data_IF_474474528784
#
_entry.id   IF_474474528784
#
_cell.length_a   1.000
_cell.length_b   1.000
_cell.length_c   1.000
_cell.angle_alpha   90.00
_cell.angle_beta   90.00
_cell.angle_gamma   90.00
#
_symmetry.space_group_name_H-M   'P 1'
#
loop_
_entity.id
_entity.type
_entity.pdbx_description
1 polymer ?
#
# COMPACT_ATOMS: atom_id res chain seq x y z
N UNK A 1 17.42 -12.72 30.50
CA UNK A 1 17.23 -11.20 30.44
C UNK A 1 16.41 -11.37 29.35
N UNK A 2 14.82 -10.76 29.81
CA UNK A 2 13.95 -10.74 28.42
C UNK A 2 14.84 -9.85 27.36
N UNK A 3 14.23 -10.02 26.19
CA UNK A 3 14.54 -9.29 24.73
C UNK A 3 14.05 -7.75 24.98
N UNK A 4 14.22 -6.64 25.00
CA UNK A 4 13.73 -5.77 24.43
C UNK A 4 12.30 -5.58 23.73
N UNK A 5 11.66 -5.51 24.45
CA UNK A 5 9.68 -5.98 23.82
C UNK A 5 9.61 -4.58 23.30
N UNK A 6 10.35 -3.32 23.01
CA UNK A 6 10.30 -1.91 22.46
C UNK A 6 11.34 -2.30 20.67
N UNK A 7 12.18 -3.23 21.02
CA UNK A 7 13.20 -3.36 20.05
C UNK A 7 12.50 -4.31 19.51
N UNK A 8 12.05 -5.59 19.78
CA UNK A 8 10.87 -6.40 19.08
C UNK A 8 9.73 -6.20 18.05
N UNK A 9 9.24 -4.79 18.86
CA UNK A 9 8.12 -4.63 18.25
C UNK A 9 8.30 -3.82 16.85
N UNK A 10 9.40 -2.69 16.96
CA UNK A 10 10.25 -1.86 16.36
C UNK A 10 10.62 -2.84 14.97
N UNK A 11 10.80 -4.12 15.52
CA UNK A 11 11.61 -4.77 14.30
C UNK A 11 10.61 -5.30 14.04
N UNK A 12 9.27 -5.68 14.20
CA UNK A 12 8.17 -6.10 13.78
C UNK A 12 7.46 -5.14 12.73
N UNK A 13 7.40 -4.02 13.00
CA UNK A 13 6.89 -2.90 12.57
C UNK A 13 8.02 -2.57 11.08
N UNK A 14 9.09 -2.54 10.83
CA UNK A 14 10.20 -2.18 10.05
C UNK A 14 9.91 -3.66 8.97
N UNK A 15 9.68 -4.70 9.22
CA UNK A 15 9.25 -5.82 8.78
C UNK A 15 8.11 -6.12 7.93
N UNK A 16 6.83 -5.77 8.73
CA UNK A 16 5.68 -5.43 8.40
C UNK A 16 5.57 -4.08 7.21
N UNK A 17 6.43 -3.45 7.14
CA UNK A 17 6.60 -2.39 6.49
C UNK A 17 7.23 -2.95 4.74
N UNK A 18 8.08 -3.91 5.42
CA UNK A 18 8.99 -4.60 4.08
C UNK A 18 7.82 -5.52 3.35
N UNK A 19 6.62 -6.11 3.82
CA UNK A 19 6.25 -7.45 3.50
C UNK A 19 5.00 -6.07 2.59
N UNK A 20 4.79 -5.54 2.69
CA UNK A 20 3.94 -4.41 2.97
C UNK A 20 4.44 -4.00 0.83
N UNK A 21 5.71 -3.44 1.59
CA UNK A 21 6.43 -2.85 0.21
C UNK A 21 6.18 -3.99 -0.98
N UNK A 22 7.03 -4.97 -0.36
CA UNK A 22 6.87 -6.46 -1.69
C UNK A 22 5.75 -6.82 -1.88
N UNK A 23 5.16 -6.65 -1.39
CA UNK A 23 3.33 -7.79 -1.74
C UNK A 23 2.09 -6.77 -1.83
N UNK A 24 2.19 -5.55 -2.25
CA UNK A 24 0.87 -4.42 -1.99
C UNK A 24 0.11 -5.41 -3.28
N UNK A 25 0.65 -5.61 -4.42
CA UNK A 25 0.15 -5.84 -5.46
C UNK A 25 -0.70 -7.05 -5.36
N UNK A 26 -0.57 -8.08 -4.28
CA UNK A 26 -1.43 -9.07 -4.00
C UNK A 26 -2.56 -8.84 -2.68
N UNK A 27 -3.72 -9.34 -2.72
CA UNK A 27 -3.98 -9.74 -1.55
C UNK A 27 -3.76 -10.08 -0.17
N UNK A 28 -3.78 -8.87 0.48
CA UNK A 28 -2.73 -8.67 1.29
C UNK A 28 -3.48 -8.72 3.07
N UNK A 29 -3.52 -9.96 3.89
CA UNK A 29 -4.04 -9.44 4.85
C UNK A 29 -3.55 -9.05 6.03
N UNK A 30 -3.71 -8.24 7.31
CA UNK A 30 -2.72 -8.54 8.19
C UNK A 30 -2.66 -10.07 8.89
N UNK A 31 -3.17 -11.08 8.80
CA UNK A 31 -3.54 -12.53 9.46
C UNK A 31 -2.03 -12.95 8.29
N UNK A 32 -2.16 -12.42 6.77
CA UNK A 32 -1.27 -12.83 6.72
C UNK A 32 0.64 -12.65 6.57
N UNK A 33 0.32 -11.28 6.76
CA UNK A 33 1.82 -10.98 7.13
C UNK A 33 1.81 -10.79 8.49
N UNK A 34 1.38 -11.10 9.87
CA UNK A 34 1.65 -12.23 10.92
C UNK A 34 2.19 -13.50 10.83
N UNK A 35 1.89 -13.89 10.25
CA UNK A 35 2.15 -15.17 9.91
C UNK A 35 3.33 -15.29 8.85
N UNK A 36 3.59 -14.81 8.01
CA UNK A 36 4.80 -14.37 7.54
C UNK A 36 6.14 -14.20 8.51
N UNK A 37 5.49 -13.40 9.49
CA UNK A 37 6.56 -12.68 10.46
C UNK A 37 6.95 -13.44 11.83
N UNK A 38 6.28 -14.97 11.79
CA UNK A 38 5.90 -15.83 12.22
C UNK A 38 5.16 -15.10 14.07
N UNK A 39 4.19 -13.80 13.79
CA UNK A 39 3.53 -13.20 14.92
C UNK A 39 1.94 -13.31 15.00
N UNK A 40 1.49 -12.78 15.22
CA UNK A 40 -0.22 -12.07 15.53
C UNK A 40 -0.30 -11.20 14.81
N UNK A 41 -1.91 -10.91 14.17
CA UNK A 41 -2.33 -9.64 13.72
C UNK A 41 -2.18 -8.85 14.77
N UNK A 42 -2.68 -8.97 16.44
CA UNK A 42 -2.57 -8.24 17.61
C UNK A 42 -1.49 -7.44 17.93
N UNK A 43 -0.16 -8.28 17.59
CA UNK A 43 1.26 -7.99 17.87
C UNK A 43 1.74 -6.84 16.71
N UNK A 44 1.16 -7.20 15.40
CA UNK A 44 1.67 -6.48 13.92
C UNK A 44 0.61 -5.19 14.57
N UNK A 45 -0.58 -5.33 14.73
CA UNK A 45 -1.61 -4.18 14.65
C UNK A 45 -0.60 -3.14 16.27
N UNK A 46 -0.35 -3.79 17.29
CA UNK A 46 0.17 -2.73 17.92
C UNK A 46 1.79 -1.89 17.69
N UNK A 47 2.64 -2.92 16.94
CA UNK A 47 3.31 -2.51 15.99
C UNK A 47 3.43 -0.90 15.30
N UNK A 48 2.17 -1.09 14.43
CA UNK A 48 1.81 -0.23 13.65
C UNK A 48 1.62 0.94 14.56
N UNK A 49 0.82 0.63 15.51
CA UNK A 49 -0.11 1.62 16.49
C UNK A 49 1.53 2.64 17.02
N UNK A 50 2.11 1.84 17.31
CA UNK A 50 3.53 2.07 18.48
C UNK A 50 4.58 3.34 17.49
N UNK A 51 4.74 2.47 16.38
CA UNK A 51 6.13 3.30 15.32
C UNK A 51 5.45 3.75 14.16
N UNK A 52 4.24 3.95 13.60
CA UNK A 52 4.14 3.60 12.15
C UNK A 52 3.57 5.14 12.00
N UNK A 53 2.50 5.68 12.94
CA UNK A 53 1.54 6.20 13.27
C UNK A 53 0.08 6.36 12.18
N UNK A 54 0.10 5.24 11.91
CA UNK A 54 -0.89 4.60 10.99
C UNK A 54 -1.11 3.24 10.56
N UNK A 55 -2.09 2.94 10.77
CA UNK A 55 -2.80 1.11 10.18
C UNK A 55 -1.96 0.45 9.19
N UNK A 56 -1.98 -0.64 9.51
CA UNK A 56 -1.78 -1.26 8.28
C UNK A 56 -2.54 -0.85 6.90
N UNK A 57 -3.66 -1.19 7.56
CA UNK A 57 -4.61 -0.83 5.90
C UNK A 57 -4.21 0.21 5.46
N UNK A 58 -4.04 1.88 5.91
CA UNK A 58 -3.26 2.64 5.71
C UNK A 58 -1.94 2.72 4.64
N UNK A 59 -1.20 2.09 5.55
CA UNK A 59 0.28 1.65 4.73
C UNK A 59 -0.23 0.97 3.67
N UNK A 60 -0.71 -0.05 3.35
CA UNK A 60 -1.04 -0.86 2.40
C UNK A 60 -2.20 0.07 1.36
N UNK A 61 -2.53 0.97 1.66
CA UNK A 61 -3.04 1.81 1.05
C UNK A 61 -2.62 2.53 0.36
N UNK A 62 -1.60 3.25 1.06
CA UNK A 62 -1.00 4.19 0.58
C UNK A 62 0.33 3.85 -0.06
N UNK A 63 0.53 2.30 -0.16
CA UNK A 63 1.79 2.05 -1.20
C UNK A 63 1.21 1.56 -2.17
N UNK A 64 -0.42 1.20 -2.70
CA UNK A 64 -1.16 0.89 -3.60
C UNK A 64 -1.48 2.10 -4.41
N UNK A 65 -1.39 2.85 -3.98
CA UNK A 65 -1.73 4.64 -4.70
C UNK A 65 -0.59 5.53 -4.96
N UNK A 66 0.31 5.13 -4.08
CA UNK A 66 1.66 5.58 -4.98
C UNK A 66 2.38 4.78 -6.07
N UNK A 67 2.04 3.22 -5.90
CA UNK A 67 2.65 2.95 -7.30
C UNK A 67 1.40 2.78 -8.13
N UNK A 68 0.25 3.05 -7.86
CA UNK A 68 -0.68 3.35 -9.26
C UNK A 68 -0.46 4.76 -10.06
N UNK A 69 -0.09 5.60 -9.11
CA UNK A 69 0.53 7.07 -9.64
C UNK A 69 1.68 6.78 -10.28
N UNK A 70 2.75 6.33 -10.29
CA UNK A 70 4.20 6.11 -10.85
C UNK A 70 3.49 5.33 -12.16
N UNK A 71 3.07 4.41 -11.92
CA UNK A 71 2.29 3.56 -13.12
C UNK A 71 1.73 3.79 -14.17
N UNK A 72 0.46 5.29 -13.61
CA UNK A 72 0.29 6.11 -14.76
C UNK A 72 0.85 6.64 -15.61
N UNK A 73 1.73 7.30 -14.70
CA UNK A 73 2.79 8.17 -16.02
C UNK A 73 3.53 7.57 -16.56
N UNK A 74 4.21 6.45 -15.70
CA UNK A 74 5.68 5.68 -16.79
C UNK A 74 5.29 4.49 -17.43
N UNK A 75 3.64 4.14 -17.44
CA UNK A 75 3.34 3.01 -18.10
C UNK A 75 2.12 3.92 -19.20
N UNK A 76 2.38 4.80 -19.85
CA UNK A 76 0.88 4.88 -20.44
C UNK A 76 0.12 4.28 -21.72
N UNK A 77 1.02 3.20 -22.18
CA UNK A 77 0.07 2.29 -22.91
C UNK A 77 -0.79 1.61 -22.01
N UNK A 78 -0.66 1.26 -21.08
CA UNK A 78 -1.82 0.29 -20.04
C UNK A 78 -3.19 1.33 -19.77
N UNK A 79 -3.81 0.32 -20.17
CA UNK A 79 -4.94 1.02 -19.40
C UNK A 79 -5.28 0.78 -17.84
N UNK A 80 -6.29 1.77 -17.73
CA UNK A 80 -6.21 2.02 -15.95
C UNK A 80 -6.69 0.73 -15.54
N UNK A 81 -7.16 0.27 -15.96
CA UNK A 81 -7.92 -1.14 -15.31
C UNK A 81 -6.99 -2.35 -14.91
N UNK A 82 -5.52 -2.30 -15.89
CA UNK A 82 -4.61 -2.77 -15.65
C UNK A 82 -3.63 -2.31 -14.60
N UNK A 83 -3.71 -0.68 -14.50
CA UNK A 83 -2.89 -0.56 -13.46
C UNK A 83 -3.50 -0.85 -11.93
N UNK A 84 -5.20 -0.68 -11.69
CA UNK A 84 -5.87 -1.03 -10.72
C UNK A 84 -4.99 -2.26 -10.43
N UNK A 85 -5.16 -3.31 -11.46
CA UNK A 85 -5.18 -4.76 -11.26
C UNK A 85 -3.46 -4.92 -10.15
N UNK A 86 -2.65 -4.68 -11.27
CA UNK A 86 -1.24 -4.27 -10.91
C UNK A 86 -0.95 -3.72 -9.50
N UNK A 87 -1.96 -3.01 -8.95
CA UNK A 87 -1.52 -2.14 -7.50
C UNK A 87 -2.86 -3.11 -6.49
N UNK A 88 -3.40 -4.10 -7.06
CA UNK A 88 -4.12 -5.15 -5.77
C UNK A 88 -5.43 -4.76 -6.11
N UNK A 89 -6.25 -3.89 -6.70
CA UNK A 89 -7.69 -3.98 -7.06
C UNK A 89 -8.04 -4.93 -8.14
N UNK A 90 -8.79 -5.79 -7.60
CA UNK A 90 -10.05 -6.49 -8.83
C UNK A 90 -11.02 -6.18 -9.77
N UNK A 91 -11.18 -4.85 -9.07
CA UNK A 91 -12.63 -4.33 -9.01
C UNK A 91 -12.00 -2.63 -10.04
N UNK A 92 -11.89 -1.92 -11.11
CA UNK A 92 -11.98 -1.00 -11.65
C UNK A 92 -12.65 0.26 -10.92
N UNK A 93 -13.72 0.16 -10.74
CA UNK A 93 -14.73 1.26 -9.90
C UNK A 93 -14.01 1.37 -8.24
N UNK A 94 -13.48 0.42 -7.58
CA UNK A 94 -13.13 0.89 -6.25
C UNK A 94 -11.94 1.27 -5.96
N UNK A 95 -10.95 0.71 -6.95
CA UNK A 95 -9.67 1.44 -7.49
C UNK A 95 -9.59 3.25 -7.59
N UNK A 96 -10.41 3.38 -8.68
CA UNK A 96 -10.96 4.99 -9.17
C UNK A 96 -11.29 5.54 -7.90
N UNK A 97 -12.44 5.32 -7.18
CA UNK A 97 -12.66 5.85 -5.87
C UNK A 97 -11.74 5.90 -4.48
N UNK A 98 -10.43 4.55 -4.47
CA UNK A 98 -9.71 5.01 -3.61
C UNK A 98 -8.65 5.97 -4.40
N UNK A 99 -8.39 5.86 -5.40
CA UNK A 99 -7.05 7.26 -5.92
C UNK A 99 -7.91 8.24 -5.93
N UNK A 100 -9.25 8.83 -6.07
CA UNK A 100 -9.49 10.12 -6.18
C UNK A 100 -9.81 10.76 -5.18
N UNK A 101 -10.02 9.25 -3.42
CA UNK A 101 -10.52 10.11 -2.26
C UNK A 101 -8.35 10.60 -1.87
N UNK A 102 -7.37 9.89 -2.69
CA UNK A 102 -6.03 10.21 -1.97
C UNK A 102 -5.81 11.42 -2.68
N UNK A 103 -5.80 11.44 -4.29
CA UNK A 103 -5.23 12.73 -5.21
C UNK A 103 -6.26 13.63 -5.92
N UNK A 104 -7.43 13.26 -5.39
CA UNK A 104 -8.70 14.16 -5.28
C UNK A 104 -9.08 14.25 -6.99
N UNK A 105 -8.77 13.65 -8.27
CA UNK A 105 -9.15 13.52 -9.15
C UNK A 105 -8.79 11.59 -10.32
N UNK A 106 -9.58 11.46 -10.71
CA UNK A 106 -9.87 10.29 -11.28
C UNK A 106 -8.42 9.81 -11.81
N UNK A 107 -8.12 8.50 -11.83
CA UNK A 107 -6.78 8.05 -12.38
C UNK A 107 -6.90 8.59 -14.33
N UNK A 108 -7.81 8.36 -14.61
CA UNK A 108 -7.34 8.92 -16.29
C UNK A 108 -6.77 10.30 -15.95
N UNK A 109 -7.98 11.41 -15.18
CA UNK A 109 -7.59 12.56 -14.98
C UNK A 109 -6.12 13.20 -14.70
N UNK A 110 -5.66 11.85 -14.10
CA UNK A 110 -4.43 11.88 -13.30
C UNK A 110 -3.55 11.81 -14.20
N UNK A 111 -3.74 11.33 -14.84
CA UNK A 111 -2.74 10.66 -16.25
C UNK A 111 -2.74 11.66 -17.43
N UNK A 112 -3.86 12.00 -17.65
CA UNK A 112 -4.03 13.43 -18.57
C UNK A 112 -3.26 15.01 -18.69
N UNK A 113 -3.39 15.01 -16.44
CA UNK A 113 -2.45 16.31 -16.09
C UNK A 113 -1.33 15.91 -16.55
N UNK A 114 -0.92 14.67 -15.79
CA UNK A 114 0.60 14.47 -15.62
C UNK A 114 1.47 14.55 -17.07
N UNK A 115 0.68 14.30 -18.29
CA UNK A 115 0.91 14.24 -19.05
C UNK A 115 0.85 15.50 -20.10
N UNK A 116 0.19 16.22 -19.89
CA UNK A 116 -0.20 18.04 -20.19
C UNK A 116 1.28 18.56 -19.63
N UNK A 117 1.31 18.43 -18.21
CA UNK A 117 2.61 18.92 -17.75
C UNK A 117 3.82 18.84 -17.45
N UNK A 118 4.06 17.19 -18.17
CA UNK A 118 5.47 17.03 -18.60
C UNK A 118 6.03 17.85 -19.79
N UNK A 119 5.46 18.30 -20.33
CA UNK A 119 6.32 19.02 -21.63
C UNK A 119 7.60 20.51 -20.96
#
# INVERSE_FOLDING_TARGET
MRPDTLSERRRLYLLARVVVARHYGRRLTLAMVARALSSSPRQVQRAYSQFGEMTFQEDLLQRRMTAAAELLISQRAIPVCAVARLVGYRQAPHFALAFRRRYGVSPACFRARALHTGE
#
